data_IF_609548845576
#
_entry.id   IF_609548845576
#
_cell.length_a   1.000
_cell.length_b   1.000
_cell.length_c   1.000
_cell.angle_alpha   90.00
_cell.angle_beta   90.00
_cell.angle_gamma   90.00
#
_symmetry.space_group_name_H-M   'P 1'
#
loop_
_entity.id
_entity.type
_entity.pdbx_description
1 polymer ?
#
# COMPACT_ATOMS: atom_id res chain seq x y z
N UNK A 1 46.66 -8.20 22.20
CA UNK A 1 45.47 -6.61 22.09
C UNK A 1 44.88 -7.16 22.77
N UNK A 2 44.19 -5.74 23.44
CA UNK A 2 44.02 -5.06 24.82
C UNK A 2 42.54 -4.25 24.52
N UNK A 3 41.91 -4.79 25.06
CA UNK A 3 40.16 -3.65 25.04
C UNK A 3 40.18 -2.27 23.99
N UNK A 4 40.75 -1.76 24.86
CA UNK A 4 40.60 -0.13 24.22
C UNK A 4 41.04 -0.58 22.94
N UNK A 5 41.67 -1.33 22.22
CA UNK A 5 42.66 -1.46 20.96
C UNK A 5 40.97 -1.86 19.78
N UNK A 6 40.63 -3.19 20.49
CA UNK A 6 39.49 -3.68 20.11
C UNK A 6 38.15 -2.85 19.78
N UNK A 7 38.02 -2.03 20.79
CA UNK A 7 37.16 -1.04 20.63
C UNK A 7 36.86 0.12 19.66
N UNK A 8 38.30 0.46 19.39
CA UNK A 8 38.81 1.39 18.33
C UNK A 8 38.88 0.90 16.72
N UNK A 9 39.61 -0.20 16.62
CA UNK A 9 38.87 -0.88 15.40
C UNK A 9 37.48 -1.45 15.02
N UNK A 10 36.75 -1.47 16.19
CA UNK A 10 35.37 -1.70 15.83
C UNK A 10 34.35 -0.20 15.34
N UNK A 11 34.82 0.80 16.42
CA UNK A 11 34.58 1.80 16.31
C UNK A 11 34.79 2.35 14.67
N UNK A 12 36.15 2.35 14.01
CA UNK A 12 36.57 2.55 13.08
C UNK A 12 35.54 1.72 11.67
N UNK A 13 35.74 0.20 12.01
CA UNK A 13 35.15 -0.48 10.94
C UNK A 13 33.25 0.14 10.91
N UNK A 14 32.64 0.47 12.02
CA UNK A 14 31.31 1.08 12.08
C UNK A 14 31.14 2.44 11.09
N UNK A 15 32.07 3.46 11.35
CA UNK A 15 32.09 4.71 10.55
C UNK A 15 32.71 4.36 9.14
N UNK A 16 32.86 2.94 8.77
CA UNK A 16 33.12 3.21 7.72
C UNK A 16 32.04 3.50 6.64
N UNK A 17 32.31 4.24 5.23
CA UNK A 17 31.18 4.93 4.28
C UNK A 17 30.21 4.02 3.94
N UNK A 18 30.67 2.78 3.77
CA UNK A 18 29.83 1.78 3.18
C UNK A 18 29.03 0.87 3.74
N UNK A 19 29.92 0.85 5.40
CA UNK A 19 28.68 0.23 6.31
C UNK A 19 27.75 0.73 6.29
N UNK A 20 28.10 2.53 6.83
CA UNK A 20 27.06 3.35 6.99
C UNK A 20 26.00 3.32 5.98
N UNK A 21 26.24 3.29 4.52
CA UNK A 21 25.31 3.04 3.67
C UNK A 21 24.85 2.04 3.27
N UNK A 22 24.94 0.92 3.50
CA UNK A 22 24.52 -0.49 3.74
C UNK A 22 23.47 -0.54 4.49
N UNK A 23 23.96 -0.10 5.92
CA UNK A 23 22.89 -0.11 6.94
C UNK A 23 21.88 1.17 6.46
N UNK A 24 22.23 2.11 6.25
CA UNK A 24 21.20 3.37 6.07
C UNK A 24 20.11 2.90 4.68
N UNK A 25 20.84 1.98 4.07
CA UNK A 25 19.61 1.32 3.02
C UNK A 25 18.66 0.06 3.84
N UNK A 26 18.77 -1.02 4.24
CA UNK A 26 18.50 -1.85 5.29
C UNK A 26 17.26 -0.88 5.74
N UNK A 27 17.66 0.12 7.07
CA UNK A 27 17.19 0.99 7.99
C UNK A 27 15.95 1.62 7.12
N UNK A 28 15.96 2.23 5.57
CA UNK A 28 15.17 2.81 4.77
C UNK A 28 14.07 2.23 4.38
N UNK A 29 14.58 0.75 3.57
CA UNK A 29 13.99 0.02 3.04
C UNK A 29 12.60 -0.48 3.93
N UNK A 30 13.51 -0.70 5.38
CA UNK A 30 12.52 -0.89 6.26
C UNK A 30 11.30 -0.32 6.47
N UNK A 31 11.72 1.05 6.87
CA UNK A 31 11.17 2.17 6.99
C UNK A 31 10.11 2.13 5.72
N UNK A 32 10.13 1.95 4.43
CA UNK A 32 9.45 1.82 3.20
C UNK A 32 8.14 0.76 3.56
N UNK A 33 8.73 -0.91 3.93
CA UNK A 33 7.96 -1.70 4.17
C UNK A 33 6.84 -1.27 5.06
N UNK A 34 7.45 -0.75 6.13
CA UNK A 34 6.54 -0.34 7.47
C UNK A 34 5.28 0.31 6.94
N UNK A 35 6.10 1.20 5.96
CA UNK A 35 5.20 2.50 5.68
C UNK A 35 3.68 2.67 4.75
N UNK A 36 4.38 1.64 3.91
CA UNK A 36 3.27 0.53 3.07
C UNK A 36 2.45 0.04 3.38
N UNK A 37 2.14 -0.32 5.03
CA UNK A 37 1.27 -1.18 5.72
C UNK A 37 0.32 -0.30 6.39
N UNK A 38 0.95 1.37 6.59
CA UNK A 38 0.08 1.99 7.21
C UNK A 38 -1.21 3.01 6.74
N UNK A 39 -0.99 2.49 4.93
CA UNK A 39 -1.91 2.88 4.08
C UNK A 39 -3.39 2.25 4.32
N UNK A 40 -4.73 2.31 4.47
CA UNK A 40 -6.27 1.54 4.20
C UNK A 40 -6.24 1.19 3.43
N UNK A 41 -5.50 2.57 1.77
CA UNK A 41 -5.79 2.27 0.21
C UNK A 41 -4.69 0.91 0.50
N UNK A 42 -5.67 -0.04 -0.24
CA UNK A 42 -5.08 -1.57 -0.81
C UNK A 42 -5.36 -1.63 -2.81
N UNK A 43 -4.08 -1.79 -3.47
CA UNK A 43 -4.36 -1.37 -4.78
C UNK A 43 -4.76 -2.72 -5.42
N UNK A 44 -5.72 -2.47 -6.15
CA UNK A 44 -6.47 -3.71 -7.34
C UNK A 44 -5.45 -5.01 -7.71
N UNK A 45 -4.00 -4.10 -8.27
CA UNK A 45 -3.18 -5.07 -8.47
C UNK A 45 -2.67 -6.15 -7.89
N UNK A 46 -2.44 -5.96 -6.08
CA UNK A 46 -1.79 -6.51 -4.61
C UNK A 46 -2.89 -7.38 -4.34
N UNK A 47 -4.50 -6.75 -4.19
CA UNK A 47 -5.76 -7.57 -3.72
C UNK A 47 -6.72 -7.19 -4.21
N UNK A 48 -7.57 -7.76 -4.33
CA UNK A 48 -9.09 -7.55 -4.66
C UNK A 48 -9.85 -7.36 -3.28
N UNK A 49 -10.62 -6.43 -3.57
CA UNK A 49 -11.93 -6.78 -1.71
C UNK A 49 -12.94 -8.09 -2.42
N UNK A 50 -13.36 -8.84 -1.28
CA UNK A 50 -14.70 -9.75 -1.21
C UNK A 50 -15.57 -8.89 -2.67
N UNK A 51 -16.27 -9.97 -3.38
CA UNK A 51 -17.27 -10.16 -4.42
C UNK A 51 -18.60 -9.02 -3.30
N UNK A 52 -19.02 -8.05 -3.66
CA UNK A 52 -20.57 -7.66 -2.64
C UNK A 52 -20.12 -7.18 -1.83
N UNK A 53 -19.02 -7.02 -1.11
CA UNK A 53 -17.98 -6.16 -0.45
C UNK A 53 -18.22 -4.44 -0.49
N UNK A 54 -19.26 -3.97 0.19
CA UNK A 54 -18.68 -2.65 -0.25
C UNK A 54 -17.36 -2.09 0.52
N UNK A 55 -16.87 -1.34 -0.04
CA UNK A 55 -15.84 -0.54 -0.23
C UNK A 55 -15.68 0.77 -0.84
N UNK A 56 -14.73 1.88 -0.05
CA UNK A 56 -14.50 3.16 -0.53
C UNK A 56 -13.66 2.83 -2.12
N UNK A 57 -13.91 2.99 -3.18
CA UNK A 57 -13.14 2.99 -4.42
C UNK A 57 -12.33 4.34 -4.88
N UNK A 58 -11.01 4.45 -5.53
CA UNK A 58 -10.02 5.73 -6.07
C UNK A 58 -10.15 5.25 -7.16
N UNK A 59 -11.14 5.99 -8.69
CA UNK A 59 -10.94 6.35 -10.02
C UNK A 59 -10.26 7.38 -10.29
N UNK A 60 -9.15 6.80 -10.91
CA UNK A 60 -7.98 7.83 -11.39
C UNK A 60 -8.87 8.95 -12.10
N UNK A 61 -9.75 8.56 -13.08
CA UNK A 61 -10.01 8.64 -14.43
C UNK A 61 -11.40 9.90 -14.28
N UNK A 62 -11.81 9.51 -12.73
CA UNK A 62 -13.28 10.88 -12.24
C UNK A 62 -12.70 11.90 -11.93
N UNK A 63 -13.28 13.02 -12.33
CA UNK A 63 -13.43 14.23 -11.33
C UNK A 63 -13.55 14.24 -9.94
N UNK A 64 -14.20 13.44 -9.41
CA UNK A 64 -14.38 13.26 -8.08
C UNK A 64 -13.58 12.20 -7.22
N UNK A 65 -12.84 11.34 -8.05
CA UNK A 65 -11.40 10.52 -7.70
C UNK A 65 -12.20 9.47 -6.71
N UNK A 66 -13.27 9.45 -5.81
CA UNK A 66 -13.68 8.71 -4.80
C UNK A 66 -15.43 8.29 -5.24
N UNK A 67 -15.62 6.71 -5.01
CA UNK A 67 -16.73 6.51 -4.55
C UNK A 67 -16.92 5.46 -4.14
N UNK A 68 -18.20 5.18 -3.46
CA UNK A 68 -18.42 3.95 -2.79
C UNK A 68 -18.87 2.58 -4.01
N UNK A 69 -18.13 1.23 -3.88
CA UNK A 69 -18.65 0.41 -4.77
C UNK A 69 -18.33 -0.73 -4.04
N UNK A 70 -18.68 -1.99 -5.28
CA UNK A 70 -18.42 -3.28 -4.64
C UNK A 70 -17.50 -3.97 -5.88
N UNK A 71 -16.48 -5.04 -6.05
CA UNK A 71 -16.44 -6.17 -6.55
C UNK A 71 -17.78 -7.07 -7.32
N UNK A 72 -18.22 -6.94 -8.44
CA UNK A 72 -19.32 -7.95 -8.97
C UNK A 72 -18.92 -9.54 -8.95
N UNK A 73 -19.77 -10.33 -8.46
CA UNK A 73 -19.38 -11.90 -8.69
C UNK A 73 -19.28 -12.22 -10.00
N UNK A 74 -19.64 -11.26 -10.80
CA UNK A 74 -19.31 -11.92 -12.33
C UNK A 74 -20.01 -10.27 -13.18
N UNK A 75 -19.07 -10.48 -13.60
CA UNK A 75 -19.12 -9.08 -15.15
C UNK A 75 -20.74 -9.12 -15.99
N UNK A 76 -20.78 -10.20 -16.01
CA UNK A 76 -22.33 -10.99 -17.05
C UNK A 76 -22.50 -9.53 -18.02
N UNK A 77 -23.45 -9.07 -18.52
CA UNK A 77 -23.54 -7.98 -19.68
C UNK A 77 -22.71 -6.51 -19.34
N UNK A 78 -22.27 -6.21 -18.24
CA UNK A 78 -21.53 -5.03 -17.40
C UNK A 78 -20.05 -4.64 -18.24
N UNK A 79 -19.98 -3.59 -18.59
CA UNK A 79 -18.63 -3.23 -19.39
C UNK A 79 -17.37 -3.16 -18.56
N UNK A 80 -17.73 -2.98 -16.67
CA UNK A 80 -16.83 -3.15 -15.34
C UNK A 80 -17.49 -4.19 -15.00
N UNK A 81 -16.26 -4.74 -14.12
CA UNK A 81 -16.52 -5.59 -12.63
C UNK A 81 -17.00 -4.85 -11.56
N UNK A 82 -16.79 -3.65 -11.74
CA UNK A 82 -17.35 -2.94 -10.22
C UNK A 82 -18.73 -2.47 -10.85
N UNK A 83 -19.24 -2.13 -9.56
CA UNK A 83 -20.96 -1.22 -9.59
C UNK A 83 -20.18 -0.35 -8.53
N UNK A 84 -20.48 1.05 -9.06
CA UNK A 84 -20.56 1.90 -7.79
C UNK A 84 -21.91 2.78 -8.21
N UNK A 85 -21.83 3.30 -6.55
CA UNK A 85 -22.95 3.71 -6.11
C UNK A 85 -23.58 5.45 -6.87
N UNK A 86 -22.24 6.28 -7.77
CA UNK A 86 -22.69 7.23 -8.41
C UNK A 86 -22.05 7.16 -9.58
N UNK A 87 -22.43 6.37 -10.46
CA UNK A 87 -22.00 6.80 -11.89
C UNK A 87 -21.66 5.51 -12.74
N UNK A 88 -20.56 5.43 -13.64
CA UNK A 88 -19.98 4.37 -14.31
C UNK A 88 -18.37 4.33 -14.40
N UNK A 89 -17.50 3.48 -14.26
CA UNK A 89 -16.21 3.05 -13.96
C UNK A 89 -15.69 1.99 -14.76
N UNK A 90 -14.38 2.36 -15.17
CA UNK A 90 -13.83 1.08 -16.15
C UNK A 90 -13.16 0.07 -15.34
N UNK A 91 -12.94 -0.99 -15.90
CA UNK A 91 -12.01 -1.43 -15.20
C UNK A 91 -10.30 -0.84 -14.84
N UNK A 92 -9.99 -0.41 -15.82
CA UNK A 92 -8.76 0.21 -15.54
C UNK A 92 -8.54 1.28 -14.78
N UNK A 93 -9.99 2.40 -14.47
CA UNK A 93 -10.03 3.41 -13.85
C UNK A 93 -9.75 3.08 -11.85
N UNK A 94 -10.50 1.92 -11.94
CA UNK A 94 -10.09 2.04 -10.10
C UNK A 94 -8.77 1.03 -9.99
N UNK A 95 -8.30 1.96 -9.02
CA UNK A 95 -6.55 1.21 -9.18
C UNK A 95 -6.34 1.06 -7.35
N UNK A 96 -6.90 1.40 -6.56
CA UNK A 96 -7.30 1.35 -5.42
C UNK A 96 -8.66 1.47 -4.90
N UNK A 97 -8.68 0.50 -3.55
CA UNK A 97 -10.12 0.49 -2.90
C UNK A 97 -9.52 0.44 -1.23
N UNK A 98 -10.49 1.19 -0.48
CA UNK A 98 -10.36 0.48 1.07
C UNK A 98 -11.48 0.15 2.06
N UNK A 99 -11.44 -0.34 2.75
CA UNK A 99 -12.59 -0.90 3.66
C UNK A 99 -13.48 0.56 4.26
N UNK A 100 -14.43 0.09 4.31
CA UNK A 100 -15.36 0.78 5.29
C UNK A 100 -15.42 0.47 6.61
N UNK A 101 -14.16 1.27 7.55
CA UNK A 101 -14.59 1.05 8.70
C UNK A 101 -16.13 0.75 9.62
N UNK A 102 -16.55 -0.26 10.12
CA UNK A 102 -17.24 -0.24 10.96
C UNK A 102 -17.46 0.50 12.23
N UNK A 103 -18.42 1.76 12.37
CA UNK A 103 -18.14 1.88 13.94
C UNK A 103 -19.55 1.57 14.69
N UNK A 104 -19.03 1.16 15.93
CA UNK A 104 -20.12 0.72 17.16
C UNK A 104 -21.01 2.21 17.55
N UNK A 105 -21.45 2.34 16.91
CA UNK A 105 -22.61 3.22 17.67
C UNK A 105 -23.70 2.56 18.54
#
# INVERSE_FOLDING_TARGET
MNFKSLVAQLANRINQPHVIETYMRKVFASGVEWQKKQSPWISVKDKLPEPEQEVFLYDRDSVKHYAIGWLRKKKGYCKSKWFVTNGYVTDESITHWMSIPKFNV
#
